data_IF_026976746971
#
_entry.id   IF_026976746971
#
_cell.length_a   1.000
_cell.length_b   1.000
_cell.length_c   1.000
_cell.angle_alpha   90.00
_cell.angle_beta   90.00
_cell.angle_gamma   90.00
#
_symmetry.space_group_name_H-M   'P 1'
#
loop_
_entity.id
_entity.type
_entity.pdbx_description
1 polymer ?
#
# COMPACT_ATOMS: atom_id res chain seq x y z
N UNK A 1 -60.59 11.85 -18.73
CA UNK A 1 -60.16 11.92 -19.89
C UNK A 1 -60.05 10.19 -20.66
N UNK A 2 -60.66 10.02 -21.21
CA UNK A 2 -61.21 9.24 -22.80
C UNK A 2 -59.97 9.64 -23.32
N UNK A 3 -59.84 8.01 -24.13
CA UNK A 3 -60.77 7.63 -25.42
C UNK A 3 -60.06 6.03 -25.70
N UNK A 4 -60.95 5.30 -25.42
CA UNK A 4 -62.09 4.50 -26.15
C UNK A 4 -61.93 4.44 -27.41
N UNK A 5 -61.85 3.09 -27.95
CA UNK A 5 -62.25 1.85 -29.39
C UNK A 5 -60.87 2.00 -30.18
N UNK A 6 -61.71 0.56 -30.67
CA UNK A 6 -62.40 -0.56 -32.01
C UNK A 6 -61.69 -1.77 -31.72
N UNK A 7 -63.26 -2.35 -31.36
CA UNK A 7 -63.38 -3.60 -32.05
C UNK A 7 -63.59 -3.49 -33.51
N UNK A 8 -63.66 -4.61 -33.50
CA UNK A 8 -64.32 -5.04 -35.18
C UNK A 8 -64.54 -6.94 -34.93
N UNK A 9 -65.28 -7.46 -35.04
CA UNK A 9 -66.94 -8.09 -35.01
C UNK A 9 -66.58 -7.62 -37.02
N UNK A 10 -67.30 -8.98 -37.86
CA UNK A 10 -67.99 -9.57 -37.70
C UNK A 10 -68.29 -10.11 -38.87
N UNK A 11 -68.61 -10.95 -40.07
CA UNK A 11 -69.91 -11.37 -40.75
C UNK A 11 -69.56 -13.10 -41.33
N UNK A 12 -70.65 -13.96 -40.53
CA UNK A 12 -72.22 -13.74 -41.07
C UNK A 12 -71.80 -14.49 -42.28
N UNK A 13 -72.93 -15.49 -43.21
CA UNK A 13 -74.07 -16.50 -42.48
C UNK A 13 -73.76 -17.48 -43.79
N UNK A 14 -74.04 -18.66 -43.28
CA UNK A 14 -75.74 -19.53 -43.39
C UNK A 14 -75.53 -20.85 -42.93
N UNK A 15 -77.28 -20.79 -42.61
CA UNK A 15 -77.88 -22.02 -41.95
C UNK A 15 -77.84 -23.48 -42.58
N UNK A 16 -77.75 -24.23 -42.11
CA UNK A 16 -78.72 -25.40 -42.59
C UNK A 16 -78.26 -26.57 -41.52
N UNK A 17 -79.11 -26.80 -40.63
CA UNK A 17 -80.27 -27.24 -40.39
C UNK A 17 -80.21 -28.91 -40.97
N UNK A 18 -79.53 -29.65 -39.92
CA UNK A 18 -80.06 -31.41 -40.13
C UNK A 18 -79.79 -31.96 -39.43
N UNK A 19 -81.09 -32.17 -39.39
CA UNK A 19 -81.85 -33.43 -38.47
C UNK A 19 -81.11 -34.52 -37.59
N UNK A 20 -81.14 -34.53 -36.28
CA UNK A 20 -81.33 -35.52 -35.42
C UNK A 20 -81.88 -36.88 -36.43
N UNK A 21 -80.98 -37.48 -36.99
CA UNK A 21 -80.98 -39.15 -37.91
C UNK A 21 -80.09 -39.70 -36.73
N UNK A 22 -80.73 -40.27 -35.27
CA UNK A 22 -80.05 -41.54 -34.90
C UNK A 22 -80.00 -42.45 -35.70
N UNK A 23 -78.17 -42.38 -36.25
CA UNK A 23 -77.93 -43.60 -37.12
C UNK A 23 -77.72 -44.61 -36.20
N UNK A 24 -79.08 -45.41 -35.27
CA UNK A 24 -78.18 -47.13 -35.92
C UNK A 24 -77.44 -47.84 -36.70
N UNK A 25 -76.56 -47.64 -36.17
CA UNK A 25 -75.07 -48.66 -36.97
C UNK A 25 -76.29 -49.70 -37.36
N UNK A 26 -76.26 -49.81 -38.53
CA UNK A 26 -76.74 -51.79 -38.43
C UNK A 26 -76.23 -52.66 -38.10
N UNK A 27 -76.15 -53.09 -36.79
CA UNK A 27 -74.74 -54.03 -36.39
C UNK A 27 -74.71 -54.90 -37.02
N UNK A 28 -73.34 -54.74 -37.59
CA UNK A 28 -72.47 -55.50 -38.31
C UNK A 28 -72.62 -57.07 -37.48
N UNK A 29 -72.74 -57.75 -38.08
CA UNK A 29 -72.82 -59.00 -37.76
C UNK A 29 -71.64 -59.72 -36.74
N UNK A 30 -71.77 -59.84 -35.58
CA UNK A 30 -70.41 -59.99 -34.63
C UNK A 30 -69.78 -60.81 -35.20
N UNK A 31 -69.53 -62.04 -36.14
CA UNK A 31 -69.12 -62.88 -36.89
C UNK A 31 -68.02 -61.89 -37.72
N UNK A 32 -68.23 -60.99 -38.41
CA UNK A 32 -68.27 -60.42 -39.51
C UNK A 32 -67.13 -59.22 -38.55
N UNK A 33 -67.99 -58.57 -37.86
CA UNK A 33 -66.18 -57.73 -37.40
C UNK A 33 -64.96 -58.56 -36.98
N UNK A 34 -65.16 -60.01 -36.14
CA UNK A 34 -64.28 -60.35 -35.96
C UNK A 34 -63.13 -60.61 -37.29
N UNK A 35 -63.97 -61.29 -38.24
CA UNK A 35 -62.80 -61.68 -39.45
C UNK A 35 -61.97 -60.32 -39.88
N UNK A 36 -63.44 -59.44 -39.87
CA UNK A 36 -62.39 -58.13 -40.38
C UNK A 36 -61.20 -57.66 -39.36
N UNK A 37 -61.31 -57.80 -38.24
CA UNK A 37 -60.11 -57.93 -37.24
C UNK A 37 -58.92 -58.57 -37.65
N UNK A 38 -59.37 -60.05 -37.74
CA UNK A 38 -58.78 -60.93 -37.98
C UNK A 38 -57.48 -60.91 -39.38
N UNK A 39 -58.48 -60.12 -40.32
CA UNK A 39 -58.32 -59.96 -42.15
C UNK A 39 -57.06 -58.79 -41.91
N UNK A 40 -57.27 -57.90 -40.69
CA UNK A 40 -56.53 -56.46 -40.66
C UNK A 40 -55.23 -57.22 -40.28
N UNK A 41 -55.13 -57.69 -38.91
CA UNK A 41 -54.56 -58.02 -38.36
C UNK A 41 -53.73 -58.90 -39.26
N UNK A 42 -54.04 -60.13 -39.57
CA UNK A 42 -52.99 -60.86 -40.90
C UNK A 42 -52.57 -59.65 -42.04
N UNK A 43 -53.12 -58.41 -42.51
CA UNK A 43 -51.92 -57.35 -42.96
C UNK A 43 -51.06 -56.46 -42.52
N UNK A 44 -50.61 -56.61 -41.17
CA UNK A 44 -50.53 -56.09 -40.06
C UNK A 44 -50.93 -54.56 -40.31
N UNK A 45 -52.06 -54.32 -40.41
CA UNK A 45 -52.79 -53.08 -39.99
C UNK A 45 -53.22 -52.98 -38.29
N UNK A 46 -52.54 -53.16 -37.44
CA UNK A 46 -52.94 -53.26 -36.12
C UNK A 46 -53.96 -52.36 -35.46
N UNK A 47 -54.04 -51.31 -36.00
CA UNK A 47 -54.96 -50.04 -36.05
C UNK A 47 -56.50 -50.05 -36.20
N UNK A 48 -56.08 -50.93 -37.64
CA UNK A 48 -57.65 -51.46 -38.15
C UNK A 48 -58.13 -52.10 -37.14
N UNK A 49 -57.16 -53.59 -36.81
CA UNK A 49 -57.84 -54.87 -36.41
C UNK A 49 -58.39 -53.90 -34.76
N UNK A 50 -57.60 -53.17 -34.25
CA UNK A 50 -58.32 -52.93 -32.60
C UNK A 50 -59.49 -52.31 -32.81
N UNK A 51 -59.23 -51.26 -34.40
CA UNK A 51 -60.86 -50.59 -34.01
C UNK A 51 -62.03 -51.76 -34.50
N UNK A 52 -61.67 -52.61 -35.27
CA UNK A 52 -62.93 -53.62 -35.51
C UNK A 52 -63.01 -54.43 -34.02
N UNK A 53 -61.89 -54.65 -32.99
CA UNK A 53 -62.40 -55.41 -31.99
C UNK A 53 -62.68 -54.62 -31.17
N UNK A 54 -62.91 -53.40 -30.92
CA UNK A 54 -63.85 -52.37 -30.14
C UNK A 54 -64.97 -52.35 -30.17
N UNK A 55 -65.43 -52.31 -31.61
CA UNK A 55 -66.72 -52.16 -32.34
C UNK A 55 -67.15 -53.34 -31.91
N UNK A 56 -66.35 -54.41 -31.86
CA UNK A 56 -67.28 -55.91 -31.74
C UNK A 56 -67.40 -56.50 -30.26
N UNK A 57 -66.75 -55.85 -29.25
CA UNK A 57 -66.83 -55.62 -27.70
C UNK A 57 -68.02 -54.45 -27.70
N UNK A 58 -67.96 -53.81 -28.22
CA UNK A 58 -69.26 -52.60 -27.96
C UNK A 58 -71.00 -53.39 -28.18
N UNK A 59 -70.61 -54.06 -29.60
CA UNK A 59 -72.15 -55.04 -30.52
C UNK A 59 -72.00 -56.31 -29.79
N UNK A 60 -70.96 -56.63 -29.19
CA UNK A 60 -71.62 -58.20 -27.84
C UNK A 60 -71.76 -57.77 -26.79
N UNK A 61 -71.61 -56.62 -25.56
CA UNK A 61 -72.63 -56.02 -24.81
C UNK A 61 -71.72 -56.74 -23.59
N UNK A 62 -70.39 -57.92 -23.99
CA UNK A 62 -69.70 -58.27 -23.06
C UNK A 62 -68.52 -59.08 -23.71
N UNK A 63 -67.42 -58.96 -22.55
CA UNK A 63 -66.22 -59.23 -23.00
C UNK A 63 -66.34 -60.92 -23.32
N UNK A 64 -65.05 -61.14 -24.22
CA UNK A 64 -65.29 -62.54 -25.31
C UNK A 64 -64.01 -63.17 -24.74
N UNK A 65 -63.69 -64.48 -24.83
CA UNK A 65 -62.15 -65.29 -24.55
C UNK A 65 -61.73 -64.82 -26.21
N UNK A 66 -62.39 -65.23 -27.17
CA UNK A 66 -61.81 -64.95 -28.26
C UNK A 66 -61.09 -63.71 -29.25
N UNK A 67 -61.56 -62.85 -28.52
CA UNK A 67 -62.08 -61.25 -28.74
C UNK A 67 -60.78 -61.26 -28.43
N UNK A 68 -60.54 -61.34 -26.51
CA UNK A 68 -59.05 -61.04 -26.03
C UNK A 68 -58.00 -61.11 -26.44
N UNK A 69 -58.51 -62.46 -26.73
CA UNK A 69 -57.15 -63.17 -27.20
C UNK A 69 -56.65 -63.16 -28.47
N UNK A 70 -57.21 -62.51 -29.54
CA UNK A 70 -57.02 -62.04 -30.85
C UNK A 70 -56.30 -60.66 -30.55
N UNK A 71 -56.96 -59.62 -29.81
CA UNK A 71 -56.37 -58.56 -29.09
C UNK A 71 -55.16 -58.33 -28.83
N UNK A 72 -55.01 -59.01 -27.71
CA UNK A 72 -53.59 -59.94 -27.04
C UNK A 72 -52.21 -59.83 -28.36
N UNK A 73 -52.97 -60.68 -29.30
CA UNK A 73 -52.19 -61.26 -30.08
C UNK A 73 -51.49 -60.23 -31.11
N UNK A 74 -52.66 -58.75 -31.47
CA UNK A 74 -52.73 -57.65 -32.06
C UNK A 74 -51.62 -56.32 -31.12
N UNK A 75 -52.03 -56.49 -29.79
CA UNK A 75 -51.05 -55.48 -28.86
C UNK A 75 -50.42 -55.65 -28.91
N UNK A 76 -49.58 -57.29 -28.22
CA UNK A 76 -48.50 -57.38 -28.48
C UNK A 76 -47.45 -57.10 -29.56
N UNK A 77 -47.91 -58.03 -31.06
CA UNK A 77 -47.26 -57.42 -32.43
C UNK A 77 -47.52 -56.04 -32.92
N UNK A 78 -48.10 -54.39 -32.19
CA UNK A 78 -47.62 -53.24 -32.10
C UNK A 78 -47.32 -52.94 -31.02
N UNK A 79 -46.31 -53.58 -30.05
CA UNK A 79 -45.28 -53.36 -29.24
C UNK A 79 -45.91 -52.64 -28.11
N UNK A 80 -47.82 -52.70 -28.42
CA UNK A 80 -48.02 -52.44 -26.95
C UNK A 80 -48.03 -53.05 -25.73
N UNK A 81 -46.98 -53.36 -25.11
CA UNK A 81 -46.56 -54.52 -23.95
C UNK A 81 -47.65 -54.46 -22.39
N UNK A 82 -48.19 -53.16 -22.44
CA UNK A 82 -48.54 -52.76 -21.13
C UNK A 82 -50.29 -53.33 -21.39
N UNK A 83 -50.70 -52.57 -22.88
CA UNK A 83 -51.81 -52.88 -23.10
C UNK A 83 -52.27 -54.22 -23.27
N UNK A 84 -51.01 -54.79 -24.04
CA UNK A 84 -51.43 -56.11 -24.34
C UNK A 84 -51.25 -57.48 -23.12
N UNK A 85 -50.25 -56.92 -21.69
CA UNK A 85 -50.33 -57.77 -20.39
C UNK A 85 -52.32 -57.70 -19.80
N UNK A 86 -52.60 -56.34 -20.21
CA UNK A 86 -53.84 -55.88 -19.53
C UNK A 86 -55.11 -56.72 -20.45
N UNK A 87 -54.75 -57.20 -21.64
CA UNK A 87 -55.82 -57.72 -22.73
C UNK A 87 -55.61 -59.28 -22.03
N UNK A 88 -54.19 -59.75 -21.74
CA UNK A 88 -53.70 -61.46 -21.13
C UNK A 88 -54.82 -61.36 -19.80
N UNK A 89 -54.37 -60.56 -18.89
CA UNK A 89 -55.16 -60.59 -17.70
C UNK A 89 -57.09 -60.55 -17.79
N UNK A 90 -57.35 -59.42 -18.19
CA UNK A 90 -58.82 -59.94 -19.10
C UNK A 90 -59.49 -61.04 -19.49
N UNK A 91 -58.70 -61.77 -20.65
CA UNK A 91 -58.69 -63.05 -21.04
C UNK A 91 -58.70 -64.15 -19.95
N UNK A 92 -57.62 -64.49 -18.69
CA UNK A 92 -57.46 -65.03 -18.06
C UNK A 92 -58.36 -64.96 -17.04
N UNK A 93 -59.23 -63.69 -16.20
CA UNK A 93 -60.53 -63.16 -16.20
C UNK A 93 -61.76 -64.02 -16.46
N UNK A 94 -61.93 -64.22 -17.60
CA UNK A 94 -62.82 -64.83 -18.31
C UNK A 94 -62.78 -66.11 -18.54
N UNK A 95 -61.75 -66.91 -18.07
CA UNK A 95 -61.14 -68.42 -18.15
C UNK A 95 -62.17 -68.95 -16.62
N UNK A 96 -63.21 -69.31 -16.74
CA UNK A 96 -63.68 -70.35 -15.11
C UNK A 96 -62.13 -71.56 -15.03
N UNK A 97 -61.73 -71.86 -14.05
CA UNK A 97 -60.95 -73.32 -14.08
C UNK A 97 -61.62 -74.48 -14.60
N UNK A 98 -62.51 -74.42 -14.28
CA UNK A 98 -63.49 -75.36 -15.05
C UNK A 98 -63.46 -75.33 -16.71
N UNK A 99 -63.52 -74.36 -17.39
CA UNK A 99 -63.33 -74.44 -18.99
C UNK A 99 -62.39 -73.97 -19.43
N UNK A 100 -61.16 -73.89 -19.14
CA UNK A 100 -59.88 -73.82 -19.20
C UNK A 100 -59.18 -75.10 -20.69
N UNK A 101 -59.71 -75.92 -20.44
CA UNK A 101 -59.76 -77.31 -21.47
C UNK A 101 -60.94 -77.48 -22.82
N UNK A 102 -61.72 -76.44 -22.86
CA UNK A 102 -62.49 -76.78 -23.76
C UNK A 102 -62.03 -75.81 -25.01
N UNK A 103 -62.65 -76.82 -26.03
CA UNK A 103 -62.26 -76.54 -27.88
C UNK A 103 -62.71 -74.86 -27.97
N UNK A 104 -63.19 -73.84 -27.03
CA UNK A 104 -63.23 -72.89 -27.49
C UNK A 104 -62.15 -71.81 -26.80
N UNK A 105 -61.49 -71.93 -26.09
CA UNK A 105 -60.45 -70.94 -25.03
C UNK A 105 -58.86 -71.42 -26.09
N UNK A 106 -58.08 -70.20 -26.42
CA UNK A 106 -56.88 -70.50 -26.80
C UNK A 106 -55.80 -70.64 -25.76
N UNK A 107 -54.84 -71.23 -26.13
CA UNK A 107 -53.89 -71.25 -25.17
C UNK A 107 -52.65 -70.19 -25.32
N UNK A 108 -52.94 -69.34 -24.57
CA UNK A 108 -52.05 -68.29 -24.09
C UNK A 108 -50.90 -68.05 -23.71
N UNK A 109 -50.33 -69.36 -22.83
CA UNK A 109 -49.54 -69.88 -22.21
C UNK A 109 -48.14 -69.12 -22.83
N UNK A 110 -47.64 -69.64 -23.72
CA UNK A 110 -46.30 -69.17 -24.42
C UNK A 110 -46.41 -67.61 -24.80
N UNK A 111 -47.88 -67.05 -25.13
CA UNK A 111 -47.36 -65.66 -25.61
C UNK A 111 -47.90 -65.02 -24.23
N UNK A 112 -48.25 -64.97 -23.12
CA UNK A 112 -48.32 -64.44 -21.81
C UNK A 112 -46.80 -64.64 -21.25
N UNK A 113 -46.29 -65.74 -21.51
CA UNK A 113 -44.65 -65.40 -20.78
C UNK A 113 -43.90 -64.60 -21.76
N UNK A 114 -44.20 -64.36 -23.00
CA UNK A 114 -43.48 -63.28 -23.91
C UNK A 114 -43.60 -62.16 -23.98
N UNK A 115 -45.23 -61.90 -23.15
CA UNK A 115 -45.34 -60.79 -22.65
C UNK A 115 -44.97 -60.01 -21.39
N UNK A 116 -44.70 -61.19 -20.41
CA UNK A 116 -44.45 -60.86 -18.91
C UNK A 116 -43.13 -60.56 -18.86
N UNK A 117 -41.79 -60.88 -19.56
CA UNK A 117 -40.77 -61.25 -20.25
C UNK A 117 -40.35 -59.91 -20.50
N UNK A 118 -41.00 -59.80 -21.60
CA UNK A 118 -41.22 -58.21 -21.93
C UNK A 118 -41.37 -57.11 -21.50
N UNK A 119 -42.34 -56.95 -20.96
CA UNK A 119 -42.58 -56.23 -19.70
C UNK A 119 -42.17 -55.78 -18.66
N UNK A 120 -41.09 -56.95 -17.59
CA UNK A 120 -40.04 -57.08 -17.13
C UNK A 120 -38.66 -56.42 -17.85
N UNK A 121 -38.59 -56.72 -18.59
CA UNK A 121 -37.33 -56.06 -19.26
C UNK A 121 -37.62 -54.70 -19.87
N UNK A 122 -39.05 -54.25 -19.78
CA UNK A 122 -39.48 -52.51 -19.78
C UNK A 122 -39.39 -51.96 -18.23
N UNK A 123 -39.93 -52.54 -17.68
CA UNK A 123 -40.15 -52.36 -15.95
C UNK A 123 -38.29 -52.21 -15.20
N UNK A 124 -37.53 -53.12 -15.93
CA UNK A 124 -36.14 -52.66 -16.03
C UNK A 124 -35.59 -51.45 -16.44
N UNK A 125 -35.64 -51.58 -17.23
CA UNK A 125 -35.09 -50.12 -17.92
C UNK A 125 -35.40 -49.09 -17.88
N UNK A 126 -36.92 -48.75 -17.82
CA UNK A 126 -37.16 -47.39 -17.56
C UNK A 126 -36.95 -46.61 -16.17
N UNK A 127 -36.47 -47.45 -15.10
CA UNK A 127 -35.96 -46.12 -14.35
C UNK A 127 -34.60 -46.06 -14.30
N UNK A 128 -33.87 -46.87 -15.13
CA UNK A 128 -32.13 -46.74 -15.37
C UNK A 128 -32.32 -45.19 -16.82
N UNK A 129 -33.69 -45.57 -17.94
CA UNK A 129 -33.57 -43.99 -18.92
C UNK A 129 -33.77 -43.05 -18.01
N UNK A 130 -34.70 -42.56 -16.72
CA UNK A 130 -35.85 -41.75 -16.18
C UNK A 130 -33.67 -40.94 -15.34
N UNK A 131 -33.19 -42.05 -14.65
CA UNK A 131 -31.68 -41.86 -13.81
C UNK A 131 -30.77 -41.15 -15.32
N UNK A 132 -30.60 -41.97 -16.19
CA UNK A 132 -29.87 -41.54 -17.30
C UNK A 132 -29.92 -39.60 -17.49
N UNK A 133 -30.93 -39.76 -17.94
CA UNK A 133 -31.45 -38.25 -18.28
C UNK A 133 -31.24 -37.38 -17.44
N UNK A 134 -32.00 -37.99 -15.70
CA UNK A 134 -31.36 -36.56 -14.33
C UNK A 134 -29.94 -36.66 -14.84
N UNK A 135 -29.36 -37.26 -14.73
CA UNK A 135 -27.64 -37.12 -14.59
C UNK A 135 -27.12 -36.09 -15.83
N UNK A 136 -27.68 -36.70 -17.34
CA UNK A 136 -26.70 -35.75 -18.08
C UNK A 136 -27.98 -34.60 -18.18
N UNK A 137 -29.21 -33.81 -17.42
CA UNK A 137 -29.60 -32.86 -16.89
C UNK A 137 -28.50 -31.89 -15.82
N UNK A 138 -28.34 -33.24 -15.36
CA UNK A 138 -27.37 -32.21 -14.06
C UNK A 138 -25.68 -31.78 -14.68
N UNK A 139 -25.36 -32.87 -15.29
CA UNK A 139 -23.92 -32.53 -15.93
C UNK A 139 -24.26 -31.03 -16.86
N UNK A 140 -25.18 -30.83 -17.14
CA UNK A 140 -25.51 -30.00 -18.45
C UNK A 140 -25.58 -28.80 -17.40
N UNK A 141 -26.30 -28.85 -16.52
CA UNK A 141 -26.47 -27.58 -15.17
C UNK A 141 -25.12 -27.63 -14.60
N UNK A 142 -24.24 -28.18 -14.30
CA UNK A 142 -22.69 -28.06 -13.71
C UNK A 142 -21.84 -27.49 -14.99
N UNK A 143 -21.74 -28.08 -16.17
CA UNK A 143 -21.30 -27.24 -16.97
C UNK A 143 -21.75 -25.89 -17.44
N UNK A 144 -23.03 -25.25 -17.63
CA UNK A 144 -23.69 -24.29 -17.46
C UNK A 144 -23.37 -23.06 -16.08
N UNK A 145 -23.21 -23.96 -15.17
CA UNK A 145 -22.87 -22.47 -13.53
C UNK A 145 -21.39 -22.57 -14.00
N UNK A 146 -20.55 -23.41 -14.54
CA UNK A 146 -18.88 -23.40 -14.51
C UNK A 146 -18.60 -22.18 -15.80
N UNK A 147 -19.41 -22.40 -16.99
CA UNK A 147 -19.69 -21.60 -17.66
C UNK A 147 -19.91 -20.19 -17.50
N UNK A 148 -20.70 -20.18 -16.58
CA UNK A 148 -21.30 -18.68 -16.20
C UNK A 148 -20.03 -18.05 -15.30
N UNK A 149 -19.20 -19.09 -14.34
CA UNK A 149 -18.55 -18.78 -13.21
C UNK A 149 -17.30 -18.15 -14.12
N UNK A 150 -16.65 -18.87 -15.39
CA UNK A 150 -15.57 -18.75 -15.98
C UNK A 150 -15.95 -16.93 -16.68
N UNK A 151 -17.20 -17.18 -17.63
CA UNK A 151 -17.41 -15.75 -18.13
C UNK A 151 -17.67 -14.49 -16.78
N UNK A 152 -18.24 -14.50 -15.79
CA UNK A 152 -17.88 -13.72 -14.57
C UNK A 152 -16.54 -13.28 -14.27
N UNK A 153 -15.58 -14.36 -14.26
CA UNK A 153 -13.90 -13.86 -14.02
C UNK A 153 -13.72 -13.59 -15.21
N UNK A 154 -13.39 -13.53 -16.39
CA UNK A 154 -12.99 -13.12 -17.33
C UNK A 154 -13.68 -11.64 -17.42
N UNK A 155 -14.86 -11.44 -17.63
CA UNK A 155 -15.49 -10.27 -17.61
C UNK A 155 -14.93 -9.05 -16.20
N UNK A 156 -14.67 -9.91 -15.01
CA UNK A 156 -13.68 -8.87 -14.17
C UNK A 156 -12.51 -8.57 -14.56
N UNK A 157 -11.71 -9.98 -14.74
CA UNK A 157 -10.22 -9.39 -15.55
C UNK A 157 -10.50 -8.14 -16.63
N UNK A 158 -11.10 -8.25 -17.82
CA UNK A 158 -11.64 -7.69 -18.55
C UNK A 158 -11.50 -5.86 -18.02
N UNK A 159 -12.41 -5.98 -17.00
CA UNK A 159 -12.87 -4.39 -16.45
C UNK A 159 -11.83 -4.08 -15.63
N UNK A 160 -10.69 -5.01 -15.11
CA UNK A 160 -9.75 -4.62 -14.23
C UNK A 160 -8.83 -3.89 -15.20
N UNK A 161 -8.75 -4.94 -16.15
CA UNK A 161 -8.13 -4.29 -17.43
C UNK A 161 -7.82 -3.05 -17.73
N UNK A 162 -9.35 -2.90 -18.23
CA UNK A 162 -9.60 -1.80 -18.93
C UNK A 162 -9.74 -0.42 -18.08
N UNK A 163 -9.90 -0.71 -16.95
CA UNK A 163 -9.69 0.29 -15.57
C UNK A 163 -8.06 0.69 -15.35
N UNK A 164 -7.31 -0.22 -15.76
CA UNK A 164 -5.90 0.44 -15.36
C UNK A 164 -5.20 0.80 -16.86
N UNK A 165 -5.68 0.45 -17.85
CA UNK A 165 -5.73 1.43 -19.36
C UNK A 165 -6.42 2.96 -19.25
N UNK A 166 -7.30 2.80 -18.08
CA UNK A 166 -8.07 4.08 -18.46
C UNK A 166 -7.06 5.13 -16.97
N UNK A 167 -6.57 4.58 -16.54
CA UNK A 167 -5.78 5.10 -15.05
C UNK A 167 -4.38 5.84 -16.00
N UNK A 168 -4.01 4.55 -16.80
CA UNK A 168 -2.58 5.40 -17.87
C UNK A 168 -3.02 5.97 -18.57
N UNK A 169 -3.99 6.47 -19.38
CA UNK A 169 -4.49 7.18 -20.25
C UNK A 169 -4.37 8.59 -19.23
N UNK A 170 -5.26 8.43 -18.27
CA UNK A 170 -5.15 9.65 -17.47
C UNK A 170 -3.86 10.08 -16.91
N UNK A 171 -2.94 9.47 -16.34
CA UNK A 171 -1.69 9.57 -15.97
C UNK A 171 -0.98 10.66 -16.95
N UNK A 172 -1.36 9.78 -18.13
CA UNK A 172 -0.52 10.26 -19.55
C UNK A 172 -0.81 11.49 -20.03
N UNK A 173 -2.03 11.72 -19.72
CA UNK A 173 -2.77 12.95 -19.90
C UNK A 173 -2.56 14.22 -19.20
N UNK A 174 -2.64 14.31 -18.25
CA UNK A 174 -1.88 15.10 -16.96
C UNK A 174 -0.73 15.30 -17.21
N UNK A 175 0.23 14.50 -17.32
CA UNK A 175 1.47 13.86 -17.34
C UNK A 175 2.33 14.74 -16.11
N UNK A 176 1.86 14.76 -14.99
CA UNK A 176 2.57 15.12 -13.71
C UNK A 176 3.37 13.89 -12.66
N UNK A 177 4.25 13.94 -11.88
CA UNK A 177 5.04 13.33 -11.64
C UNK A 177 3.88 12.49 -10.55
N UNK A 178 2.93 13.20 -9.82
CA UNK A 178 2.19 12.19 -9.08
C UNK A 178 1.26 11.34 -9.50
N UNK A 179 0.42 11.72 -10.78
CA UNK A 179 -0.55 10.55 -11.17
C UNK A 179 0.48 9.40 -12.05
N UNK A 180 1.53 9.39 -12.42
CA UNK A 180 2.44 8.82 -12.86
C UNK A 180 3.12 7.59 -11.23
N UNK A 181 3.58 8.25 -9.96
CA UNK A 181 3.42 7.63 -9.21
C UNK A 181 2.09 6.75 -8.78
N UNK A 182 1.10 7.65 -8.77
CA UNK A 182 0.20 6.56 -8.24
C UNK A 182 -0.08 5.61 -9.12
N UNK A 183 -0.11 5.56 -10.35
CA UNK A 183 -0.03 4.27 -11.13
C UNK A 183 1.03 3.22 -10.74
N UNK A 184 2.33 3.59 -10.99
CA UNK A 184 3.16 2.61 -10.49
C UNK A 184 2.87 1.95 -8.88
N UNK A 185 2.49 2.65 -8.42
CA UNK A 185 1.93 2.07 -6.65
C UNK A 185 0.83 0.83 -6.99
N UNK A 186 -0.37 1.48 -7.72
CA UNK A 186 -1.52 0.76 -7.85
C UNK A 186 -1.16 -0.52 -9.28
N UNK A 187 -0.34 -0.47 -9.78
CA UNK A 187 -0.63 -1.66 -10.69
C UNK A 187 1.06 -1.95 -11.25
N UNK A 188 1.85 -2.47 -10.04
CA UNK A 188 3.05 -2.34 -9.89
C UNK A 188 3.65 -3.32 -11.19
N UNK A 189 2.66 -4.68 -11.70
CA UNK A 189 3.10 -5.54 -12.56
C UNK A 189 2.39 -4.68 -14.09
N UNK A 190 2.02 -3.99 -14.08
CA UNK A 190 1.82 -3.50 -15.32
C UNK A 190 2.90 -3.25 -16.48
N UNK A 191 2.18 -3.65 -17.75
CA UNK A 191 3.29 -3.69 -18.74
C UNK A 191 4.02 -2.24 -19.08
N UNK A 192 3.54 -1.13 -18.54
CA UNK A 192 3.46 0.25 -18.82
C UNK A 192 4.33 0.61 -17.52
N UNK A 193 4.62 -0.18 -16.36
CA UNK A 193 5.69 0.00 -15.17
C UNK A 193 6.47 0.64 -15.07
N UNK A 194 7.52 0.53 -16.06
CA UNK A 194 9.25 1.36 -16.82
C UNK A 194 8.79 2.17 -17.43
N UNK A 195 7.99 2.52 -18.05
CA UNK A 195 7.04 3.91 -19.07
C UNK A 195 6.95 4.61 -17.82
N UNK A 196 6.15 4.29 -16.98
CA UNK A 196 5.32 4.94 -15.99
C UNK A 196 6.73 5.75 -14.94
N UNK A 197 7.35 4.71 -14.25
CA UNK A 197 8.79 5.13 -13.58
C UNK A 197 9.46 6.26 -14.21
N UNK A 198 9.81 6.26 -15.62
CA UNK A 198 10.51 6.68 -16.58
C UNK A 198 9.86 8.25 -16.61
N UNK A 199 8.93 8.74 -16.96
CA UNK A 199 8.07 9.49 -17.13
C UNK A 199 7.85 10.44 -15.29
N UNK A 200 7.46 9.31 -14.40
CA UNK A 200 7.52 10.05 -12.77
C UNK A 200 9.04 10.92 -12.86
N UNK A 201 9.61 10.34 -12.91
CA UNK A 201 11.10 10.99 -13.09
C UNK A 201 11.23 12.10 -14.22
N UNK A 202 10.55 11.82 -15.29
CA UNK A 202 10.92 13.04 -15.93
C UNK A 202 9.92 14.08 -15.29
N UNK A 203 8.71 13.94 -15.20
CA UNK A 203 7.59 14.87 -14.72
C UNK A 203 8.33 15.81 -13.61
N UNK A 204 8.75 14.65 -12.54
CA UNK A 204 9.73 15.75 -11.27
C UNK A 204 10.77 16.17 -11.26
N UNK A 205 11.44 16.18 -12.64
CA UNK A 205 12.62 16.87 -12.83
C UNK A 205 12.18 18.13 -13.15
N UNK A 206 11.04 17.66 -14.33
CA UNK A 206 10.13 19.07 -15.30
C UNK A 206 10.09 20.41 -13.80
N UNK A 207 9.07 19.65 -12.64
CA UNK A 207 8.90 20.26 -11.70
C UNK A 207 9.35 21.06 -10.86
N UNK A 208 10.83 20.22 -10.43
CA UNK A 208 11.74 21.14 -10.30
C UNK A 208 12.45 22.30 -10.86
N UNK A 209 12.29 21.90 -12.40
CA UNK A 209 13.24 23.02 -13.13
C UNK A 209 12.01 24.01 -13.25
N UNK A 210 10.76 24.01 -12.79
CA UNK A 210 9.43 25.31 -13.53
C UNK A 210 9.28 25.53 -12.00
N UNK A 211 9.69 25.60 -10.46
CA UNK A 211 10.12 26.14 -9.27
C UNK A 211 11.64 26.81 -9.20
N UNK A 212 12.45 25.85 -10.08
CA UNK A 212 13.78 26.34 -9.89
C UNK A 212 14.33 26.81 -8.43
N UNK A 213 13.85 25.88 -7.20
CA UNK A 213 14.04 26.46 -5.91
C UNK A 213 15.47 25.38 -5.47
N UNK A 214 16.06 25.85 -4.32
CA UNK A 214 17.22 25.01 -4.18
C UNK A 214 16.08 23.70 -3.30
N UNK A 215 15.21 23.77 -2.65
CA UNK A 215 14.60 22.75 -2.12
C UNK A 215 14.03 22.32 -3.17
N UNK A 216 13.77 22.22 -4.59
CA UNK A 216 12.42 21.38 -5.31
C UNK A 216 14.01 20.55 -5.43
N UNK A 217 15.09 21.16 -6.14
CA UNK A 217 16.48 19.90 -6.51
C UNK A 217 16.57 19.00 -5.85
N UNK A 218 16.73 19.52 -4.00
CA UNK A 218 17.14 18.66 -2.99
C UNK A 218 15.94 17.46 -3.03
N UNK A 219 14.79 17.78 -3.02
CA UNK A 219 14.12 16.58 -3.28
C UNK A 219 13.61 15.96 -3.99
N UNK A 220 14.14 15.92 -5.30
CA UNK A 220 14.12 15.11 -6.78
C UNK A 220 15.32 14.45 -6.75
N UNK A 221 16.56 15.06 -5.81
CA UNK A 221 17.76 14.26 -5.78
C UNK A 221 17.48 13.30 -4.82
N UNK A 222 16.80 13.26 -3.78
CA UNK A 222 16.69 12.38 -2.23
C UNK A 222 15.72 11.53 -3.11
N UNK A 223 14.57 11.92 -3.88
CA UNK A 223 13.85 10.69 -4.66
C UNK A 223 14.31 9.95 -5.71
N UNK A 224 15.38 10.51 -6.53
CA UNK A 224 15.97 9.92 -7.95
C UNK A 224 17.45 10.25 -7.64
N UNK A 225 18.30 9.59 -6.75
CA UNK A 225 19.39 9.44 -6.45
C UNK A 225 20.42 9.15 -7.75
N UNK A 226 19.69 8.26 -8.16
CA UNK A 226 20.58 7.51 -9.90
C UNK A 226 19.72 8.25 -11.24
N UNK A 227 18.28 9.16 -10.93
CA UNK A 227 17.76 9.53 -11.98
C UNK A 227 19.34 9.83 -13.30
N UNK A 228 19.20 10.03 -14.61
CA UNK A 228 19.71 10.57 -15.71
C UNK A 228 19.90 12.11 -15.50
N UNK A 229 18.98 12.71 -14.15
CA UNK A 229 19.24 14.27 -14.44
C UNK A 229 19.64 14.07 -12.69
N UNK A 230 20.39 13.49 -12.86
CA UNK A 230 20.80 13.79 -11.50
C UNK A 230 22.02 14.89 -11.90
N UNK A 231 22.93 14.27 -12.10
CA UNK A 231 24.08 15.29 -12.20
C UNK A 231 23.62 16.96 -12.72
N UNK A 232 22.54 17.28 -13.45
CA UNK A 232 21.80 18.37 -13.86
C UNK A 232 21.31 19.16 -12.63
N UNK A 233 20.31 18.59 -11.80
CA UNK A 233 19.81 18.51 -10.61
C UNK A 233 20.62 18.89 -9.57
N UNK A 234 21.56 18.42 -9.53
CA UNK A 234 23.17 18.63 -8.50
C UNK A 234 23.67 20.24 -8.78
N UNK A 235 24.23 20.34 -10.47
CA UNK A 235 24.73 21.17 -11.03
C UNK A 235 23.97 22.05 -10.17
N UNK A 236 22.49 22.33 -10.54
CA UNK A 236 21.61 23.39 -10.18
C UNK A 236 21.38 23.56 -9.16
N UNK A 237 21.26 22.54 -8.18
CA UNK A 237 20.87 22.85 -7.30
C UNK A 237 22.35 23.52 -6.18
N UNK A 238 23.28 23.20 -6.41
CA UNK A 238 24.54 23.46 -6.11
C UNK A 238 24.51 25.33 -6.55
N UNK A 239 24.07 25.64 -7.52
CA UNK A 239 24.09 27.22 -8.23
C UNK A 239 23.31 27.72 -7.38
N UNK A 240 21.96 27.59 -6.71
CA UNK A 240 21.15 28.21 -6.09
C UNK A 240 21.61 28.33 -4.77
N UNK A 241 22.08 27.07 -4.27
CA UNK A 241 22.48 27.73 -2.75
C UNK A 241 23.65 28.69 -2.66
N UNK A 242 24.63 28.22 -3.91
CA UNK A 242 25.60 29.37 -3.56
C UNK A 242 25.35 30.76 -4.08
N UNK A 243 24.05 30.98 -5.19
CA UNK A 243 23.73 32.65 -5.17
C UNK A 243 22.83 32.65 -3.69
N UNK A 244 22.19 31.75 -2.88
CA UNK A 244 21.49 31.79 -2.16
C UNK A 244 22.85 32.70 -0.60
N UNK A 245 23.75 32.02 -1.03
CA UNK A 245 25.26 32.47 0.04
C UNK A 245 25.29 34.25 -0.59
N UNK A 246 25.50 34.39 -1.98
CA UNK A 246 25.79 35.74 -2.46
C UNK A 246 25.01 36.87 -1.95
N UNK A 247 23.67 36.77 -1.57
CA UNK A 247 22.70 37.18 -1.47
C UNK A 247 22.34 37.44 0.18
N UNK A 248 22.44 36.88 0.50
CA UNK A 248 22.34 36.98 2.16
C UNK A 248 23.46 37.32 2.38
N UNK A 249 25.01 36.85 2.67
CA UNK A 249 25.92 37.24 2.75
C UNK A 249 26.52 36.72 4.64
N UNK A 250 25.71 36.20 4.89
CA UNK A 250 25.67 35.22 6.38
C UNK A 250 26.77 34.60 6.19
N UNK A 251 27.88 34.22 7.69
CA UNK A 251 28.32 32.84 7.79
C UNK A 251 27.32 32.16 7.86
N UNK A 252 25.38 31.83 8.50
CA UNK A 252 24.81 30.71 8.34
C UNK A 252 24.41 30.26 6.80
N UNK A 253 24.42 31.42 6.04
CA UNK A 253 24.38 30.58 4.50
C UNK A 253 25.54 29.90 4.04
N UNK A 254 26.61 30.55 4.68
CA UNK A 254 28.32 29.80 3.97
C UNK A 254 27.68 28.66 4.50
N UNK A 255 27.63 28.41 6.22
CA UNK A 255 27.63 26.92 6.89
C UNK A 255 26.58 26.27 6.13
N UNK A 256 25.47 26.58 5.54
CA UNK A 256 24.94 25.80 5.00
C UNK A 256 25.50 25.04 3.73
N UNK A 257 25.54 25.61 2.79
CA UNK A 257 26.62 25.53 1.98
C UNK A 257 27.73 24.61 1.98
N UNK A 258 28.60 24.95 2.90
CA UNK A 258 29.21 24.03 3.19
C UNK A 258 29.22 22.34 3.60
N UNK A 259 28.15 22.73 4.50
CA UNK A 259 27.51 21.43 4.84
C UNK A 259 26.70 20.28 3.47
N UNK A 260 26.53 20.93 2.83
CA UNK A 260 25.46 20.18 1.99
C UNK A 260 26.95 20.03 0.78
N UNK A 261 27.95 20.86 0.28
CA UNK A 261 28.62 20.71 -0.66
C UNK A 261 29.96 21.02 -0.56
N UNK A 262 30.75 19.92 0.76
CA UNK A 262 31.62 20.42 1.45
C UNK A 262 33.14 20.04 0.50
N UNK A 263 32.88 19.43 -0.79
CA UNK A 263 34.03 19.22 -1.90
C UNK A 263 33.07 20.24 -3.34
N UNK A 264 32.47 20.93 -3.05
CA UNK A 264 31.76 21.99 -4.03
C UNK A 264 33.02 22.67 -4.96
N UNK A 265 32.18 23.42 -6.09
CA UNK A 265 33.05 24.17 -7.26
C UNK A 265 33.22 25.65 -6.17
N UNK A 266 32.59 26.02 -5.03
CA UNK A 266 33.03 27.24 -4.26
C UNK A 266 33.26 27.19 -3.23
N UNK A 267 33.55 25.74 -2.50
CA UNK A 267 33.72 25.36 -1.05
C UNK A 267 35.12 25.95 -0.56
N UNK A 268 35.82 26.16 -1.18
CA UNK A 268 37.40 26.25 -0.74
C UNK A 268 37.67 28.43 -0.83
N UNK A 269 36.61 28.79 -1.58
CA UNK A 269 36.36 30.44 -1.35
C UNK A 269 35.66 30.71 -0.64
N UNK A 270 34.59 29.49 -0.11
CA UNK A 270 33.35 29.76 1.11
C UNK A 270 34.06 29.72 2.70
N UNK A 271 34.99 28.81 2.53
CA UNK A 271 35.72 28.71 3.23
C UNK A 271 36.54 29.36 4.18
N UNK A 272 36.88 30.23 3.10
CA UNK A 272 38.18 30.90 3.53
C UNK A 272 37.06 32.73 3.89
N UNK A 273 36.42 32.76 3.32
CA UNK A 273 35.05 34.17 3.17
C UNK A 273 34.92 33.91 5.12
N UNK A 274 34.03 32.68 5.35
CA UNK A 274 33.13 32.18 6.40
C UNK A 274 34.76 32.89 7.09
N UNK A 275 35.43 32.43 7.28
CA UNK A 275 36.80 32.34 8.31
C UNK A 275 37.29 33.90 8.44
N UNK A 276 37.32 34.71 7.47
CA UNK A 276 37.19 36.53 7.56
C UNK A 276 35.68 37.07 8.09
N UNK A 277 34.72 36.39 8.20
CA UNK A 277 33.33 36.88 8.39
C UNK A 277 33.44 36.60 10.14
N UNK A 278 33.89 35.25 10.97
CA UNK A 278 34.19 35.39 12.09
C UNK A 278 35.50 35.72 12.60
N UNK A 279 36.16 36.14 11.91
CA UNK A 279 37.66 37.33 12.10
C UNK A 279 37.29 38.47 12.68
N UNK A 280 36.41 38.94 11.22
CA UNK A 280 35.85 40.45 11.56
C UNK A 280 35.23 40.81 12.41
N UNK A 281 34.03 39.10 13.00
CA UNK A 281 32.91 39.86 14.06
C UNK A 281 33.58 39.82 15.50
N UNK A 282 34.27 38.51 15.13
CA UNK A 282 35.44 38.53 16.79
C UNK A 282 35.96 39.83 16.99
N UNK A 283 36.97 40.38 16.33
CA UNK A 283 37.57 41.73 16.10
C UNK A 283 36.65 42.53 16.91
N UNK A 284 35.58 43.10 16.08
CA UNK A 284 34.57 44.01 16.31
C UNK A 284 33.84 43.72 17.69
N UNK A 285 33.44 42.60 18.04
CA UNK A 285 33.28 42.46 19.43
C UNK A 285 34.15 43.15 20.37
N UNK A 286 35.88 42.65 20.27
CA UNK A 286 36.45 42.78 20.74
C UNK A 286 36.79 44.28 21.16
N UNK A 287 36.76 45.26 19.66
CA UNK A 287 36.66 46.78 20.03
C UNK A 287 35.28 47.03 21.06
N UNK A 288 34.07 47.19 20.54
CA UNK A 288 32.69 47.77 21.05
C UNK A 288 32.64 47.32 22.16
N UNK A 289 33.29 46.41 22.84
CA UNK A 289 33.38 46.32 24.20
C UNK A 289 33.92 47.38 25.28
N UNK A 290 33.02 47.17 26.76
CA UNK A 290 33.09 48.43 27.58
C UNK A 290 34.73 47.58 28.33
N UNK A 291 35.13 48.78 28.37
CA UNK A 291 36.99 49.28 29.80
C UNK A 291 37.27 48.35 30.28
N UNK A 292 38.33 48.07 30.26
CA UNK A 292 39.07 47.16 31.45
C UNK A 292 39.79 45.80 31.02
N UNK A 293 39.11 44.81 31.94
CA UNK A 293 39.47 43.46 31.80
C UNK A 293 38.96 42.46 30.90
N UNK A 294 37.90 42.74 30.51
CA UNK A 294 36.96 42.11 29.58
C UNK A 294 37.37 42.56 27.85
N UNK A 295 37.51 43.93 27.62
CA UNK A 295 38.44 44.12 26.86
C UNK A 295 39.88 43.57 26.51
N UNK A 296 41.10 43.57 27.65
CA UNK A 296 42.18 42.41 27.02
C UNK A 296 41.97 41.04 27.17
N UNK A 297 40.56 40.20 27.52
CA UNK A 297 40.33 39.02 27.68
C UNK A 297 40.10 38.98 26.00
N UNK A 298 39.18 39.82 25.45
CA UNK A 298 38.37 39.76 23.96
C UNK A 298 39.73 39.82 23.47
N UNK A 299 40.69 40.66 23.13
CA UNK A 299 41.70 40.33 22.35
C UNK A 299 42.82 39.35 22.21
N UNK A 300 43.15 38.80 23.82
CA UNK A 300 43.73 37.79 23.91
C UNK A 300 43.13 36.64 23.58
N UNK A 301 41.87 36.32 23.37
CA UNK A 301 41.15 35.37 22.81
C UNK A 301 40.83 34.75 21.35
N UNK A 302 40.86 36.50 20.87
CA UNK A 302 40.94 36.77 19.37
C UNK A 302 42.75 36.46 18.67
N UNK A 303 43.45 36.56 19.23
CA UNK A 303 45.17 36.36 19.08
C UNK A 303 45.02 35.18 19.22
N UNK A 304 44.71 34.33 20.05
CA UNK A 304 44.35 32.75 20.12
C UNK A 304 44.06 32.03 19.24
N UNK A 305 42.97 32.49 18.58
CA UNK A 305 42.07 31.80 17.43
C UNK A 305 42.59 32.24 16.15
N UNK A 306 43.20 33.33 15.92
CA UNK A 306 43.74 34.57 14.76
C UNK A 306 45.02 35.32 15.26
N UNK A 307 46.28 34.34 15.13
CA UNK A 307 47.30 34.85 15.90
C UNK A 307 47.90 35.81 14.64
N UNK A 308 47.84 35.32 13.38
CA UNK A 308 48.04 35.88 12.22
C UNK A 308 46.68 36.54 11.38
N UNK A 309 45.91 36.73 12.52
CA UNK A 309 45.00 36.95 11.57
C UNK A 309 45.16 38.73 11.12
N UNK A 310 44.23 39.02 10.03
CA UNK A 310 43.85 40.48 9.26
C UNK A 310 44.13 41.64 10.46
N UNK A 311 43.83 41.60 11.71
CA UNK A 311 43.82 41.92 12.96
C UNK A 311 45.05 41.74 14.01
N UNK A 312 45.36 41.03 14.26
CA UNK A 312 46.89 40.71 14.91
C UNK A 312 47.52 41.86 15.69
N UNK A 313 48.23 42.46 15.10
CA UNK A 313 49.05 43.98 15.32
C UNK A 313 48.46 44.59 15.92
N UNK A 314 46.49 44.87 15.71
CA UNK A 314 45.94 46.06 16.44
C UNK A 314 45.54 45.39 17.75
N UNK A 315 45.07 44.16 17.60
CA UNK A 315 44.72 43.23 18.61
C UNK A 315 45.54 42.87 19.93
N UNK A 316 47.12 43.08 19.16
CA UNK A 316 48.32 43.09 20.12
C UNK A 316 48.42 44.41 20.71
N UNK A 317 48.79 45.50 19.79
CA UNK A 317 48.55 46.93 20.66
C UNK A 317 47.21 46.99 21.50
N UNK A 318 45.88 46.83 21.08
CA UNK A 318 45.12 47.04 22.31
C UNK A 318 45.19 45.99 23.67
N UNK A 319 45.42 44.72 23.46
CA UNK A 319 46.11 44.00 24.50
C UNK A 319 47.31 44.66 25.46
N UNK A 320 48.05 44.89 24.79
CA UNK A 320 49.19 45.34 25.48
C UNK A 320 48.82 46.79 26.43
N UNK A 321 47.65 47.61 25.96
CA UNK A 321 47.17 48.75 26.08
C UNK A 321 46.50 49.66 27.52
N UNK A 322 45.77 48.37 27.76
CA UNK A 322 44.68 48.31 28.96
C UNK A 322 45.84 48.24 30.56
N UNK A 323 46.20 49.01 30.49
CA UNK A 323 47.39 49.45 31.86
C UNK A 323 47.02 48.81 33.30
N UNK A 324 47.63 47.52 33.27
CA UNK A 324 47.82 46.90 34.51
C UNK A 324 49.12 47.99 34.48
N UNK A 325 48.80 48.26 35.86
CA UNK A 325 49.97 49.33 35.91
C UNK A 325 50.85 48.54 37.13
N UNK A 326 52.06 47.59 36.25
CA UNK A 326 52.85 47.23 36.63
C UNK A 326 53.06 47.89 38.43
N UNK A 327 53.73 47.35 39.55
CA UNK A 327 54.16 48.08 40.55
C UNK A 327 55.73 47.64 40.07
N UNK A 328 56.36 48.87 41.09
CA UNK A 328 57.99 48.64 40.60
C UNK A 328 58.08 47.31 41.64
N UNK A 329 59.71 47.17 40.34
CA UNK A 329 60.26 45.70 41.23
C UNK A 329 60.66 45.30 42.57
N UNK A 330 60.34 44.41 43.02
CA UNK A 330 60.86 43.87 44.53
C UNK A 330 61.55 42.76 44.19
N UNK A 331 62.42 42.52 44.91
CA UNK A 331 63.74 41.37 44.78
C UNK A 331 63.23 39.56 45.16
N UNK A 332 61.80 39.37 44.69
CA UNK A 332 60.74 38.23 44.64
C UNK A 332 60.77 38.14 42.95
N UNK A 333 60.42 36.94 42.70
CA UNK A 333 59.69 36.41 41.35
C UNK A 333 58.68 37.68 41.06
N UNK A 334 58.59 38.44 40.46
CA UNK A 334 57.15 39.15 40.58
C UNK A 334 56.24 38.81 40.50
N UNK A 335 55.67 37.80 39.70
CA UNK A 335 54.59 36.87 39.70
C UNK A 335 54.16 36.65 41.11
N UNK A 336 54.98 36.16 42.28
CA UNK A 336 54.85 36.15 43.47
C UNK A 336 54.18 37.03 44.52
N UNK A 337 54.67 38.47 44.09
CA UNK A 337 53.88 40.04 44.66
C UNK A 337 52.49 39.43 44.02
N UNK A 338 52.23 39.56 42.54
CA UNK A 338 51.00 39.59 42.03
C UNK A 338 50.25 38.90 42.33
N UNK A 339 51.03 37.48 42.77
CA UNK A 339 49.37 36.23 43.18
C UNK A 339 48.90 36.63 44.64
N UNK A 340 50.02 36.79 45.60
CA UNK A 340 49.68 37.35 47.06
C UNK A 340 48.68 38.81 47.04
N UNK A 341 48.88 39.91 46.55
CA UNK A 341 48.31 40.56 46.59
C UNK A 341 46.57 40.57 45.42
N UNK A 342 46.96 39.40 44.69
CA UNK A 342 45.57 39.33 44.06
C UNK A 342 44.67 38.58 44.95
N UNK A 343 45.64 37.51 45.90
CA UNK A 343 44.20 36.84 47.10
C UNK A 343 43.64 37.79 48.10
N UNK A 344 45.01 38.75 48.73
CA UNK A 344 44.10 39.66 49.05
C UNK A 344 43.53 40.40 48.72
N UNK A 345 43.41 40.58 47.35
CA UNK A 345 42.09 41.84 46.62
C UNK A 345 40.95 41.29 46.77
N UNK A 346 40.93 39.32 47.03
CA UNK A 346 39.82 38.39 46.41
C UNK A 346 39.32 38.09 48.06
N UNK A 347 40.40 38.66 49.05
CA UNK A 347 39.49 38.84 50.69
C UNK A 347 38.96 39.73 50.72
N UNK A 348 39.22 40.87 50.28
CA UNK A 348 38.59 41.97 50.50
C UNK A 348 38.02 42.21 49.32
N UNK A 349 37.04 41.60 48.41
CA UNK A 349 35.95 41.45 47.42
C UNK A 349 36.63 42.61 46.57
N UNK A 350 37.83 43.12 45.78
CA UNK A 350 38.48 43.77 45.18
C UNK A 350 38.30 43.18 44.13
N UNK A 351 37.45 42.54 43.52
CA UNK A 351 37.80 41.54 42.16
C UNK A 351 38.28 41.96 40.57
N UNK A 352 38.18 43.43 40.62
CA UNK A 352 38.87 44.06 39.43
C UNK A 352 40.30 43.93 39.50
N UNK A 353 40.79 44.52 40.69
CA UNK A 353 42.62 44.58 41.61
C UNK A 353 42.83 42.96 41.45
N UNK A 354 42.20 41.90 41.69
CA UNK A 354 42.73 40.52 41.96
C UNK A 354 42.66 40.29 40.50
N UNK A 355 41.68 39.78 39.75
CA UNK A 355 41.76 39.56 38.46
C UNK A 355 42.95 40.43 37.42
N UNK A 356 43.08 41.82 38.01
CA UNK A 356 44.52 42.21 37.15
C UNK A 356 46.19 41.78 37.69
N UNK A 357 45.25 41.51 38.64
CA UNK A 357 46.98 41.02 39.56
C UNK A 357 46.96 39.08 39.52
N UNK A 358 45.82 38.60 39.01
CA UNK A 358 46.71 37.06 38.85
C UNK A 358 46.64 37.02 37.33
N UNK A 359 46.16 38.09 36.37
CA UNK A 359 46.56 38.58 34.76
C UNK A 359 48.41 38.52 34.96
N UNK A 360 48.46 39.15 35.89
CA UNK A 360 50.27 39.47 35.47
C UNK A 360 51.03 38.76 36.19
N UNK A 361 50.39 37.72 37.35
CA UNK A 361 51.17 36.53 37.92
C UNK A 361 51.53 35.66 36.62
N UNK A 362 49.83 35.24 36.09
CA UNK A 362 50.26 34.10 35.02
C UNK A 362 51.03 34.77 33.60
N UNK A 363 51.15 35.87 33.28
CA UNK A 363 52.11 36.23 32.47
C UNK A 363 53.43 36.25 32.58
N UNK A 364 53.87 35.79 33.64
CA UNK A 364 55.10 35.05 33.88
C UNK A 364 55.66 33.85 34.25
N UNK A 365 54.29 33.45 35.16
CA UNK A 365 54.30 32.14 35.43
C UNK A 365 52.95 31.32 35.28
N UNK A 366 52.26 30.88 33.95
CA UNK A 366 51.29 30.21 33.77
C UNK A 366 50.99 29.05 34.92
N UNK A 367 51.15 28.10 34.70
CA UNK A 367 50.77 27.04 35.30
C UNK A 367 50.44 26.93 36.96
N UNK A 368 49.35 26.79 37.08
CA UNK A 368 48.70 26.19 38.21
C UNK A 368 49.94 25.03 38.90
N UNK A 369 50.00 25.01 40.32
CA UNK A 369 50.55 24.67 41.30
C UNK A 369 50.02 24.43 42.32
N UNK A 370 49.76 22.92 43.30
CA UNK A 370 49.19 22.58 44.39
C UNK A 370 50.45 23.34 45.54
N UNK A 371 51.80 22.96 45.03
CA UNK A 371 52.50 23.71 45.84
C UNK A 371 53.74 24.00 45.16
N UNK A 372 54.17 25.11 45.63
CA UNK A 372 55.29 25.97 45.17
C UNK A 372 56.15 26.10 46.32
N UNK A 373 57.49 25.84 46.41
CA UNK A 373 58.77 26.14 47.06
C UNK A 373 59.22 27.21 47.00
N UNK A 374 59.06 28.28 48.35
CA UNK A 374 59.69 30.11 47.99
C UNK A 374 61.53 29.68 48.42
N UNK A 375 61.74 30.37 47.56
CA UNK A 375 63.78 31.02 47.98
C UNK A 375 64.25 30.82 49.67
N UNK A 376 63.05 31.34 50.26
CA UNK A 376 62.58 31.40 51.78
C UNK A 376 62.74 30.10 52.26
N UNK A 377 62.14 28.92 51.72
CA UNK A 377 61.80 27.75 52.45
C UNK A 377 60.30 27.79 52.91
N UNK A 378 59.30 29.02 52.15
CA UNK A 378 57.40 28.43 52.55
C UNK A 378 56.99 27.79 50.88
N UNK A 379 56.24 27.13 51.73
CA UNK A 379 55.58 26.42 50.63
C UNK A 379 53.79 27.08 50.43
N UNK A 380 53.37 27.29 49.54
CA UNK A 380 52.16 28.02 48.78
C UNK A 380 51.38 27.58 47.89
N UNK A 381 49.89 27.06 47.92
CA UNK A 381 49.32 26.80 46.68
C UNK A 381 49.53 27.93 45.66
N UNK A 382 49.23 27.94 44.90
CA UNK A 382 49.33 29.10 43.25
C UNK A 382 48.55 28.18 42.73
N UNK A 383 47.69 28.75 42.69
CA UNK A 383 46.02 28.42 41.61
C UNK A 383 45.64 29.84 40.86
N UNK A 384 46.26 30.93 40.26
CA UNK A 384 46.33 31.88 39.38
C UNK A 384 45.30 31.79 38.51
N UNK A 385 45.21 30.34 37.98
CA UNK A 385 44.13 30.49 36.88
C UNK A 385 42.71 29.79 37.72
N UNK A 386 42.68 29.85 38.82
CA UNK A 386 40.83 29.35 39.49
C UNK A 386 41.20 30.65 40.18
N UNK A 387 41.73 31.40 41.07
CA UNK A 387 41.38 32.38 41.64
C UNK A 387 40.84 33.33 40.38
N UNK A 388 41.50 33.79 39.09
CA UNK A 388 41.23 34.11 38.51
C UNK A 388 39.47 34.20 38.04
N UNK A 389 39.61 32.88 37.22
CA UNK A 389 38.22 32.43 36.97
C UNK A 389 37.21 32.72 38.14
N UNK A 390 37.15 32.69 39.55
CA UNK A 390 36.84 32.85 39.97
C UNK A 390 36.23 34.82 40.60
N UNK A 391 37.33 35.09 40.04
CA UNK A 391 37.42 36.76 40.45
C UNK A 391 36.64 37.09 39.36
N UNK A 392 36.50 37.03 37.71
CA UNK A 392 35.58 36.81 36.47
C UNK A 392 34.24 36.26 36.53
N UNK A 393 33.64 35.81 37.41
CA UNK A 393 32.17 35.41 37.59
C UNK A 393 32.01 36.04 38.51
N UNK A 394 32.50 36.52 39.62
CA UNK A 394 32.33 37.68 40.38
C UNK A 394 31.94 39.25 39.43
N UNK A 395 32.66 39.16 38.88
CA UNK A 395 33.15 40.46 37.51
C UNK A 395 31.53 40.48 36.21
N UNK A 396 31.03 39.27 36.38
CA UNK A 396 30.33 39.12 35.63
C UNK A 396 30.39 38.99 34.23
N UNK A 397 31.62 38.40 34.25
CA UNK A 397 32.30 37.42 33.06
C UNK A 397 32.55 36.35 32.58
N UNK A 398 30.96 35.91 32.48
CA UNK A 398 31.05 34.70 32.88
C UNK A 398 31.98 33.71 31.46
N UNK A 399 32.24 34.00 30.80
CA UNK A 399 32.82 33.21 29.11
C UNK A 399 34.07 33.06 29.97
N UNK A 400 34.87 34.24 30.08
CA UNK A 400 36.20 34.37 30.38
C UNK A 400 36.67 33.64 31.74
N UNK A 401 35.41 33.56 32.82
CA UNK A 401 35.51 32.92 33.81
C UNK A 401 35.93 30.98 33.52
N UNK A 402 34.82 31.28 32.40
CA UNK A 402 34.90 30.04 32.34
C UNK A 402 36.04 28.92 31.92
N UNK A 403 36.46 29.43 31.01
CA UNK A 403 37.88 29.42 30.14
C UNK A 403 39.18 29.32 31.09
N UNK A 404 38.73 29.82 32.06
CA UNK A 404 40.06 30.10 33.17
C UNK A 404 39.75 28.93 33.93
N UNK A 405 38.80 28.76 35.35
CA UNK A 405 38.40 27.48 35.69
C UNK A 405 38.92 26.22 34.98
N UNK A 406 38.14 26.04 33.17
CA UNK A 406 38.71 25.41 32.83
C UNK A 406 40.27 24.73 32.50
N UNK A 407 41.12 25.99 32.23
CA UNK A 407 42.35 26.01 32.14
C UNK A 407 42.84 25.05 33.47
N UNK A 408 41.98 26.09 34.74
CA UNK A 408 42.91 25.40 35.88
C UNK A 408 42.70 23.82 36.30
N UNK A 409 41.22 23.38 36.00
CA UNK A 409 41.11 22.25 35.79
C UNK A 409 41.95 21.30 34.81
N UNK A 410 42.44 22.21 34.11
CA UNK A 410 43.42 21.18 33.02
C UNK A 410 44.72 20.94 33.80
N UNK A 411 45.03 21.74 34.53
CA UNK A 411 46.34 21.69 35.41
C UNK A 411 46.22 20.58 36.17
N UNK A 412 45.33 21.16 37.26
CA UNK A 412 44.90 20.52 38.87
C UNK A 412 43.77 20.81 38.20
N UNK A 413 42.96 19.34 39.13
CA UNK A 413 41.83 19.46 39.62
C UNK A 413 41.63 20.16 41.22
N UNK A 414 40.68 21.04 41.72
CA UNK A 414 40.36 21.33 42.53
C UNK A 414 38.47 21.40 42.86
N UNK A 415 38.43 21.05 44.11
CA UNK A 415 36.98 21.14 44.70
C UNK A 415 36.53 22.71 44.09
N UNK A 416 37.06 23.70 44.92
CA UNK A 416 37.02 24.90 44.16
C UNK A 416 36.53 25.37 43.09
N UNK A 417 37.23 24.85 41.98
CA UNK A 417 37.44 25.38 40.74
C UNK A 417 35.97 24.96 39.78
N UNK A 418 35.67 23.50 40.71
CA UNK A 418 34.53 22.53 39.95
C UNK A 418 33.58 23.63 40.87
N UNK A 419 33.12 23.63 41.57
CA UNK A 419 32.11 24.65 42.45
C UNK A 419 31.97 25.77 42.04
N UNK A 420 32.79 26.56 41.44
CA UNK A 420 32.71 28.22 40.94
C UNK A 420 32.44 27.22 39.26
N UNK A 421 32.73 26.37 38.50
CA UNK A 421 32.18 26.35 36.87
C UNK A 421 30.69 25.95 37.49
N UNK A 422 30.39 25.25 37.98
CA UNK A 422 28.84 24.60 38.57
C UNK A 422 28.15 25.59 38.71
N UNK A 423 28.69 27.15 39.64
CA UNK A 423 27.85 28.13 39.71
C UNK A 423 27.51 29.07 38.59
N UNK A 424 28.36 29.04 37.22
CA UNK A 424 28.33 29.48 36.28
C UNK A 424 27.31 28.84 35.31
N UNK A 425 26.85 27.37 35.56
CA UNK A 425 26.44 26.31 35.01
C UNK A 425 24.63 26.67 35.09
N UNK A 426 24.61 27.31 36.48
CA UNK A 426 22.82 27.39 36.99
C UNK A 426 22.34 28.95 36.19
#
# INVERSE_FOLDING_TARGET
MTTQRTLASSLWFLLTGFLLLGFRVYGQDPRALYESAELAFQKGNYASALSSLRQLEGALGRKNPRVQALKTKVLDSDGKILDAKLAVEELLRLANPSTRSSEGFPDIGPLKDKIDRALADLERRWPLEIQNRRMEEADRLIQEQEARQERKLQAKRAAASQFEIREWQGAAQENIADGYKAFVERYPNSSHIREARSRAETASFREAEEENTAEAYRQFLEEYPKSLFSLKAQDRFEELLYAEVERERTPEALARYLEVFPRGRYTSALRQRLVLLQEDSMYSAAVNEARGLYRYYAFKRYLRTYPRGKYADAAYREAGTGTIKTPPALSEPAWLDHYERGVQAMEAERYDEAAGRFLLAIEERERDAQTVMLSDGRRIDYFPHRELGIALMHLGIADFAREELNTSISYIWTLRAQEALERLGK
#
